data_IF_656949608936
#
_entry.id   IF_656949608936
#
_cell.length_a   1.000
_cell.length_b   1.000
_cell.length_c   1.000
_cell.angle_alpha   90.00
_cell.angle_beta   90.00
_cell.angle_gamma   90.00
#
_symmetry.space_group_name_H-M   'P 1'
#
loop_
_entity.id
_entity.type
_entity.pdbx_description
1 polymer ?
#
# COMPACT_ATOMS: atom_id res chain seq x y z
N UNK A 1 8.61 10.15 8.12
CA UNK A 1 9.56 9.86 6.82
C UNK A 1 10.30 8.41 7.47
N UNK A 2 10.52 8.13 8.53
CA UNK A 2 11.33 7.20 8.68
C UNK A 2 10.80 5.99 8.46
N UNK A 3 9.36 5.80 9.24
CA UNK A 3 8.21 4.91 8.91
C UNK A 3 8.02 4.69 7.75
N UNK A 4 7.52 5.35 6.78
CA UNK A 4 7.70 5.64 5.26
C UNK A 4 8.56 4.85 4.52
N UNK A 5 9.79 4.74 4.97
CA UNK A 5 10.79 4.17 4.25
C UNK A 5 11.00 2.83 4.74
N UNK A 6 11.87 2.84 6.24
CA UNK A 6 11.51 1.52 6.48
C UNK A 6 10.26 0.37 6.13
N UNK A 7 9.18 0.92 6.90
CA UNK A 7 8.41 -0.47 6.61
C UNK A 7 8.01 -0.72 5.10
N UNK A 8 7.96 -0.19 3.89
CA UNK A 8 7.92 -0.47 2.35
C UNK A 8 9.61 -1.38 1.65
N UNK A 9 10.82 -0.74 2.38
CA UNK A 9 11.77 -1.51 2.11
C UNK A 9 11.81 -2.51 2.80
N UNK A 10 11.59 -2.87 4.29
CA UNK A 10 11.62 -4.32 5.08
C UNK A 10 10.47 -5.53 4.44
N UNK A 11 9.77 -4.88 4.04
CA UNK A 11 8.53 -5.45 3.42
C UNK A 11 9.31 -6.68 2.40
N UNK A 12 9.29 -5.29 1.64
CA UNK A 12 10.48 -6.02 0.39
C UNK A 12 11.66 -7.26 0.50
N UNK A 13 12.09 -6.61 1.55
CA UNK A 13 13.79 -7.21 1.97
C UNK A 13 13.08 -9.06 2.79
N UNK A 14 12.20 -8.67 3.11
CA UNK A 14 12.01 -9.82 3.61
C UNK A 14 11.26 -10.59 2.47
N UNK A 15 10.48 -10.62 1.28
CA UNK A 15 10.75 -11.42 0.16
C UNK A 15 11.69 -11.50 -0.52
N UNK A 16 12.36 -10.67 -0.67
CA UNK A 16 13.95 -10.66 -1.41
C UNK A 16 14.88 -11.89 -0.96
N UNK A 17 14.88 -11.95 0.59
CA UNK A 17 16.17 -12.36 1.74
C UNK A 17 15.29 -14.13 1.70
N UNK A 18 13.94 -14.33 2.08
CA UNK A 18 13.31 -15.22 2.39
C UNK A 18 12.81 -16.16 1.68
N UNK A 19 11.91 -15.80 0.28
CA UNK A 19 11.44 -16.08 -0.68
C UNK A 19 11.70 -16.65 -1.83
N UNK A 20 11.87 -17.59 -2.44
CA UNK A 20 12.69 -18.14 -3.83
C UNK A 20 11.56 -17.58 -4.80
N UNK A 21 12.13 -16.93 -5.76
CA UNK A 21 11.56 -16.48 -7.11
C UNK A 21 12.99 -16.02 -7.86
N UNK A 22 12.43 -15.14 -9.02
CA UNK A 22 13.14 -15.23 -10.01
C UNK A 22 12.82 -13.69 -10.37
N UNK A 23 13.65 -13.07 -11.38
CA UNK A 23 13.59 -11.65 -11.61
C UNK A 23 13.52 -11.83 -13.44
N UNK A 24 12.29 -11.55 -13.77
CA UNK A 24 11.70 -11.05 -14.66
C UNK A 24 11.94 -9.40 -15.37
N UNK A 25 12.69 -8.84 -16.25
CA UNK A 25 12.91 -7.72 -16.88
C UNK A 25 11.38 -7.70 -17.87
N UNK A 26 10.69 -6.33 -17.98
CA UNK A 26 9.65 -6.12 -18.80
C UNK A 26 10.31 -6.17 -20.33
N UNK A 27 11.66 -5.53 -20.56
CA UNK A 27 11.78 -5.23 -21.81
C UNK A 27 11.99 -4.09 -22.03
N UNK A 28 11.32 -2.87 -21.03
CA UNK A 28 11.18 -1.74 -21.73
C UNK A 28 11.84 -1.13 -22.17
N UNK A 29 12.16 -0.12 -23.07
CA UNK A 29 13.33 0.65 -23.56
C UNK A 29 13.15 2.27 -22.42
N UNK A 30 14.78 2.75 -22.39
CA UNK A 30 14.82 4.01 -21.58
C UNK A 30 13.44 4.89 -21.69
N UNK A 31 12.76 5.38 -22.58
CA UNK A 31 11.61 6.28 -22.48
C UNK A 31 10.59 5.59 -21.91
N UNK A 32 10.27 4.53 -21.94
CA UNK A 32 9.48 3.39 -21.46
C UNK A 32 9.32 3.27 -19.80
N UNK A 33 10.83 3.16 -19.59
CA UNK A 33 11.46 3.32 -18.08
C UNK A 33 10.97 4.62 -17.40
N UNK A 34 11.64 5.73 -18.59
CA UNK A 34 11.29 7.08 -17.25
C UNK A 34 10.04 7.49 -17.73
N UNK A 35 8.96 6.68 -18.27
CA UNK A 35 7.30 6.94 -18.24
C UNK A 35 7.12 6.51 -16.81
N UNK A 36 7.18 4.90 -16.89
CA UNK A 36 6.96 4.66 -16.31
C UNK A 36 6.97 4.88 -14.38
N UNK A 37 8.44 5.01 -14.42
CA UNK A 37 9.00 5.85 -12.96
C UNK A 37 8.60 7.36 -12.65
N UNK A 38 8.19 8.04 -13.96
CA UNK A 38 7.85 9.54 -13.43
C UNK A 38 6.30 9.16 -13.48
N UNK A 39 5.28 8.37 -13.80
CA UNK A 39 4.01 8.23 -13.64
C UNK A 39 3.83 7.52 -12.21
N UNK A 40 4.92 6.49 -11.68
CA UNK A 40 5.02 5.67 -10.61
C UNK A 40 5.05 6.62 -9.65
N UNK A 41 6.24 7.68 -9.50
CA UNK A 41 6.70 9.15 -8.58
C UNK A 41 5.19 10.00 -8.12
N UNK A 42 5.33 10.43 -9.66
CA UNK A 42 3.86 11.01 -9.37
C UNK A 42 2.65 10.95 -9.52
N UNK A 43 2.17 10.01 -9.79
CA UNK A 43 0.73 9.59 -9.86
C UNK A 43 0.24 8.89 -8.88
N UNK A 44 1.28 8.33 -9.26
CA UNK A 44 0.50 6.77 -8.17
C UNK A 44 1.24 6.93 -6.42
N UNK A 45 2.16 7.27 -6.52
CA UNK A 45 2.84 7.70 -4.84
C UNK A 45 2.57 9.15 -4.60
N UNK A 46 2.77 10.06 -5.01
CA UNK A 46 2.36 11.53 -4.45
C UNK A 46 1.09 11.96 -5.05
N UNK A 47 0.90 12.19 -5.84
CA UNK A 47 -0.43 12.66 -6.21
C UNK A 47 -1.96 11.26 -5.51
N UNK A 48 -2.01 10.13 -5.77
CA UNK A 48 -3.07 9.29 -4.79
C UNK A 48 -2.46 9.55 -3.95
N UNK A 49 -1.56 9.62 -3.04
CA UNK A 49 -0.98 8.89 -1.48
C UNK A 49 -1.35 10.71 -0.74
N UNK A 50 -1.59 11.85 -1.53
CA UNK A 50 -1.70 12.78 -0.65
C UNK A 50 -3.45 13.37 -1.13
N UNK A 51 -3.30 12.99 -2.49
CA UNK A 51 -5.28 13.08 -2.22
C UNK A 51 -6.21 12.10 -1.26
N UNK A 52 -5.45 11.13 -1.14
CA UNK A 52 -6.14 9.47 -0.44
C UNK A 52 -6.25 10.34 1.08
N UNK A 53 -5.32 10.69 1.93
CA UNK A 53 -5.03 10.99 2.59
C UNK A 53 -5.73 11.92 3.19
N UNK A 54 -5.91 13.21 2.87
CA UNK A 54 -6.52 14.46 2.30
C UNK A 54 -7.94 13.97 2.45
N UNK A 55 -8.58 13.14 1.71
CA UNK A 55 -9.77 12.99 2.09
C UNK A 55 -10.48 12.23 3.19
N UNK A 56 -9.78 11.06 3.26
CA UNK A 56 -9.75 10.24 4.39
C UNK A 56 -9.83 10.51 5.58
N UNK A 57 -8.01 11.40 6.00
CA UNK A 57 -8.03 11.64 7.35
C UNK A 57 -7.78 13.40 7.48
N UNK A 58 -7.85 13.96 6.61
CA UNK A 58 -8.01 15.66 6.53
C UNK A 58 -9.66 15.66 6.71
N UNK A 59 -10.46 15.04 5.71
CA UNK A 59 -11.79 15.71 6.04
C UNK A 59 -12.50 14.70 6.88
N UNK A 60 -12.73 13.52 6.29
CA UNK A 60 -13.89 12.40 6.99
C UNK A 60 -13.24 12.04 8.34
N UNK A 61 -11.91 11.50 9.01
CA UNK A 61 -12.03 11.56 9.65
C UNK A 61 -12.30 12.38 10.87
N UNK A 62 -11.81 13.61 10.22
CA UNK A 62 -12.09 15.15 11.76
C UNK A 62 -13.48 15.24 11.75
N UNK A 63 -14.27 15.38 10.94
CA UNK A 63 -15.54 15.54 10.38
C UNK A 63 -16.02 14.07 11.37
N UNK A 64 -15.79 12.98 11.96
CA UNK A 64 -16.41 11.66 12.38
C UNK A 64 -15.94 11.83 14.08
N UNK A 65 -14.95 12.35 13.97
CA UNK A 65 -14.16 13.00 15.70
C UNK A 65 -14.74 13.97 16.15
N UNK A 66 -15.33 15.13 15.39
CA UNK A 66 -15.70 16.08 15.95
C UNK A 66 -17.47 15.03 16.15
N UNK A 67 -18.36 14.79 15.18
CA UNK A 67 -19.66 14.46 15.92
C UNK A 67 -19.97 12.85 16.35
N UNK A 68 -18.77 12.25 16.46
CA UNK A 68 -19.12 10.85 17.20
C UNK A 68 -17.86 10.85 18.10
N UNK A 69 -17.01 9.96 17.88
CA UNK A 69 -15.74 9.75 19.15
C UNK A 69 -14.52 8.82 17.80
N UNK A 70 -13.39 9.14 18.88
CA UNK A 70 -12.19 8.15 18.07
C UNK A 70 -12.15 7.06 17.01
N UNK A 71 -12.59 6.30 18.31
CA UNK A 71 -12.97 4.75 17.24
C UNK A 71 -13.89 5.00 16.10
N UNK A 72 -15.16 5.19 16.66
CA UNK A 72 -15.55 5.77 15.25
C UNK A 72 -14.98 6.64 13.72
N UNK A 73 -13.82 7.60 14.02
CA UNK A 73 -13.45 8.00 13.51
C UNK A 73 -12.08 7.92 12.53
N UNK A 74 -11.67 6.39 13.13
CA UNK A 74 -10.51 5.71 13.10
C UNK A 74 -11.09 4.60 11.68
N UNK A 75 -12.26 3.84 12.46
CA UNK A 75 -12.63 2.42 11.65
C UNK A 75 -13.44 2.97 10.63
N UNK A 76 -14.12 3.95 10.37
CA UNK A 76 -15.42 3.85 9.63
C UNK A 76 -14.59 4.51 7.83
N UNK A 77 -13.46 5.31 7.92
CA UNK A 77 -12.90 5.87 6.34
C UNK A 77 -11.80 5.05 6.37
N UNK A 78 -10.83 3.72 7.45
CA UNK A 78 -10.24 3.09 7.08
C UNK A 78 -11.09 2.10 6.51
N UNK A 79 -12.06 1.19 6.63
CA UNK A 79 -13.24 0.33 5.97
C UNK A 79 -13.18 0.93 4.22
N UNK A 80 -13.89 2.03 4.38
CA UNK A 80 -13.87 2.55 3.04
C UNK A 80 -12.63 2.66 2.14
N UNK A 81 -11.70 2.85 2.76
CA UNK A 81 -10.55 3.20 1.88
C UNK A 81 -9.58 1.77 1.56
N UNK A 82 -10.57 0.57 2.24
CA UNK A 82 -10.52 -0.95 1.70
C UNK A 82 -11.55 -1.19 1.20
N UNK A 83 -12.96 -0.99 0.91
CA UNK A 83 -13.65 -0.81 0.02
C UNK A 83 -13.43 -0.37 -1.43
N UNK A 84 -13.04 1.17 -1.05
CA UNK A 84 -12.98 2.06 -2.36
C UNK A 84 -11.57 1.23 -3.41
N UNK A 85 -10.78 0.51 -3.27
CA UNK A 85 -9.51 -0.25 -3.90
C UNK A 85 -10.52 -1.55 -4.23
N UNK A 86 -11.68 -2.00 -4.31
CA UNK A 86 -12.20 -3.22 -4.66
C UNK A 86 -13.14 -3.01 -5.71
N UNK A 87 -13.24 -1.54 -5.50
CA UNK A 87 -14.72 -1.17 -6.55
C UNK A 87 -13.93 -0.74 -8.08
N UNK A 88 -14.76 -1.82 -8.83
CA UNK A 88 -14.44 -1.36 -10.41
C UNK A 88 -13.04 -2.51 -10.41
N UNK A 89 -12.73 -3.75 -9.51
CA UNK A 89 -12.14 -4.56 -10.01
C UNK A 89 -12.88 -6.25 -9.73
N UNK A 90 -11.91 -6.80 -11.14
CA UNK A 90 -12.63 -8.38 -11.18
C UNK A 90 -11.27 -9.11 -10.73
N UNK A 91 -11.46 -9.04 -9.15
CA UNK A 91 -10.98 -9.99 -7.74
C UNK A 91 -11.97 -10.62 -7.99
N UNK A 92 -11.40 -11.99 -7.41
CA UNK A 92 -11.86 -13.35 -6.79
C UNK A 92 -12.62 -12.66 -5.50
N UNK A 93 -13.26 -13.56 -4.96
CA UNK A 93 -14.27 -13.28 -3.98
C UNK A 93 -13.20 -13.18 -2.66
N UNK A 94 -11.88 -14.35 -2.46
CA UNK A 94 -10.84 -13.89 -1.40
C UNK A 94 -9.85 -12.99 -1.76
N UNK A 95 -9.74 -12.90 -2.89
CA UNK A 95 -8.80 -11.19 -2.90
C UNK A 95 -9.44 -10.57 -2.63
N UNK A 96 -10.73 -9.95 -2.90
CA UNK A 96 -11.63 -9.09 -2.65
C UNK A 96 -11.61 -8.61 -0.62
N UNK A 97 -11.75 -9.88 -0.13
CA UNK A 97 -11.52 -10.09 1.48
C UNK A 97 -10.17 -9.70 2.04
N UNK A 98 -9.07 -9.96 1.18
CA UNK A 98 -7.56 -9.88 1.70
C UNK A 98 -7.55 -8.68 1.11
N UNK A 99 -7.59 -7.84 0.17
CA UNK A 99 -7.45 -6.24 0.07
C UNK A 99 -8.94 -5.56 0.80
N UNK A 100 -10.02 -5.74 1.57
CA UNK A 100 -10.61 -5.04 2.50
C UNK A 100 -10.01 -5.03 3.51
N UNK A 101 -9.83 -6.53 3.98
CA UNK A 101 -9.16 -6.42 5.23
C UNK A 101 -7.54 -5.53 5.81
N UNK A 102 -6.66 -5.56 4.38
CA UNK A 102 -5.50 -5.18 4.37
C UNK A 102 -5.04 -3.55 4.21
N UNK A 103 -6.63 -3.17 3.22
CA UNK A 103 -7.11 -1.43 2.88
C UNK A 103 -7.40 -1.37 4.68
N UNK A 104 -8.23 -2.06 5.03
CA UNK A 104 -8.67 -1.61 6.36
C UNK A 104 -7.60 -1.10 7.69
N UNK A 105 -6.49 -2.06 7.52
CA UNK A 105 -5.62 -2.12 8.98
C UNK A 105 -4.61 -1.00 8.05
N UNK A 106 -3.86 -1.19 6.66
CA UNK A 106 -3.30 -0.12 6.30
C UNK A 106 -4.30 1.78 6.39
N UNK A 107 -5.35 1.25 6.36
CA UNK A 107 -6.18 2.49 6.49
C UNK A 107 -5.98 3.08 8.14
N UNK A 108 -6.12 2.09 8.99
CA UNK A 108 -5.85 2.44 10.42
C UNK A 108 -4.52 2.61 10.91
N UNK A 109 -3.50 2.48 10.22
CA UNK A 109 -2.24 2.54 10.42
C UNK A 109 -1.99 4.32 9.98
N UNK A 110 -2.17 4.64 8.48
CA UNK A 110 -1.96 6.03 8.49
C UNK A 110 -3.09 6.67 9.01
N UNK A 111 -4.52 6.17 9.75
CA UNK A 111 -4.97 7.56 10.48
C UNK A 111 -4.51 7.67 11.70
N UNK A 112 -3.88 6.60 12.56
CA UNK A 112 -2.88 6.57 13.54
C UNK A 112 -1.74 7.68 13.68
N UNK A 113 -0.91 7.41 12.72
CA UNK A 113 0.06 8.22 11.99
C UNK A 113 -0.30 10.01 12.15
N UNK A 114 -1.91 10.24 11.50
CA UNK A 114 -2.12 11.29 11.43
C UNK A 114 -2.60 12.23 13.09
N UNK A 115 -3.37 11.00 13.53
CA UNK A 115 -3.47 11.92 14.56
C UNK A 115 -2.22 12.12 15.89
N UNK A 116 -1.53 10.66 16.01
CA UNK A 116 -0.40 11.07 16.47
C UNK A 116 0.74 12.35 15.91
N UNK A 117 0.52 12.16 15.00
CA UNK A 117 1.55 13.34 14.43
C UNK A 117 0.95 15.01 14.47
N UNK A 118 -0.38 15.08 14.97
CA UNK A 118 -1.59 15.98 14.40
C UNK A 118 -1.38 16.76 13.21
N UNK A 119 -0.84 15.76 12.05
CA UNK A 119 -0.90 16.09 10.53
C UNK A 119 -0.80 15.03 9.67
N UNK A 120 -2.09 15.56 8.88
CA UNK A 120 -2.39 14.35 7.57
C UNK A 120 -1.25 14.40 6.63
N UNK A 121 -0.18 15.36 6.56
CA UNK A 121 1.07 15.36 6.04
C UNK A 121 2.10 14.85 5.78
N UNK A 122 1.85 13.93 7.46
CA UNK A 122 2.80 12.75 7.79
C UNK A 122 2.69 11.49 7.32
N UNK A 123 0.96 11.14 7.30
CA UNK A 123 0.38 10.44 6.68
C UNK A 123 0.19 10.67 5.49
N UNK A 124 0.03 11.16 4.53
CA UNK A 124 0.26 11.72 3.43
C UNK A 124 1.58 11.24 2.52
N UNK A 125 2.87 11.27 3.21
CA UNK A 125 4.65 10.95 3.07
C UNK A 125 4.72 9.51 3.55
N UNK A 126 3.98 9.03 3.91
CA UNK A 126 3.95 7.64 4.60
C UNK A 126 3.52 7.01 3.52
N UNK A 127 2.51 7.13 3.05
CA UNK A 127 1.49 6.53 2.27
C UNK A 127 2.04 6.60 0.85
N UNK A 128 2.54 8.02 0.59
CA UNK A 128 3.31 8.60 -1.07
C UNK A 128 4.34 7.66 -0.82
N UNK A 129 5.84 7.20 -0.13
CA UNK A 129 6.43 6.42 0.00
C UNK A 129 6.06 5.45 0.00
N UNK A 130 5.00 4.73 0.84
CA UNK A 130 4.18 3.23 0.65
C UNK A 130 4.29 2.87 -0.87
N UNK A 131 3.42 3.84 -1.92
CA UNK A 131 3.18 3.62 -3.13
C UNK A 131 4.36 4.06 -4.13
N UNK A 132 5.25 4.84 -3.78
CA UNK A 132 6.88 4.70 -4.71
C UNK A 132 7.36 3.30 -4.58
N UNK A 133 7.67 3.30 -3.57
CA UNK A 133 8.10 1.94 -3.26
C UNK A 133 7.72 0.59 -3.44
N UNK A 134 6.32 0.62 -3.60
CA UNK A 134 6.19 -1.03 -3.55
C UNK A 134 5.52 -1.22 -4.98
N UNK A 135 4.46 0.03 -5.19
CA UNK A 135 3.81 -0.08 -6.61
C UNK A 135 4.33 1.34 -7.77
N UNK A 136 5.35 1.87 -7.80
CA UNK A 136 5.12 3.00 -8.44
C UNK A 136 6.48 2.49 -9.22
N UNK A 137 6.50 0.96 -10.31
CA UNK A 137 6.94 1.01 -11.14
C UNK A 137 8.44 0.17 -11.29
N UNK A 138 9.28 0.44 -10.06
CA UNK A 138 10.51 0.17 -10.43
C UNK A 138 10.62 -1.38 -10.21
N UNK A 139 10.78 -1.85 -9.16
CA UNK A 139 10.53 -3.53 -8.77
C UNK A 139 9.32 -3.83 -8.43
N UNK A 140 8.96 -4.13 -9.17
CA UNK A 140 7.44 -5.26 -8.36
C UNK A 140 7.81 -6.61 -7.83
N UNK A 141 6.75 -7.35 -6.67
CA UNK A 141 6.95 -8.28 -6.26
C UNK A 141 5.79 -8.83 -6.36
N UNK A 142 5.55 -9.82 -6.71
CA UNK A 142 4.55 -10.81 -7.55
C UNK A 142 4.19 -12.04 -8.09
N UNK A 143 3.06 -12.99 -7.83
CA UNK A 143 2.79 -14.50 -8.89
C UNK A 143 3.43 -14.47 -9.90
N UNK A 144 3.25 -13.25 -10.63
CA UNK A 144 3.46 -13.15 -12.39
C UNK A 144 3.99 -11.99 -12.17
N UNK A 145 4.84 -11.67 -14.21
CA UNK A 145 5.63 -10.76 -14.17
C UNK A 145 4.10 -9.23 -14.67
N UNK A 146 5.14 -8.39 -13.75
CA UNK A 146 4.18 -7.26 -14.36
C UNK A 146 4.33 -6.49 -14.89
N UNK A 147 4.03 -6.10 -16.22
CA UNK A 147 4.15 -5.24 -17.56
C UNK A 147 4.17 -3.78 -17.02
N UNK A 148 3.81 -3.33 -15.99
CA UNK A 148 3.69 -1.84 -15.43
C UNK A 148 4.76 -1.62 -14.57
N UNK A 149 6.07 -2.37 -14.67
CA UNK A 149 7.05 -2.54 -13.45
C UNK A 149 8.25 -2.58 -14.53
N UNK A 150 9.52 -1.75 -14.10
CA UNK A 150 10.13 -1.75 -14.90
C UNK A 150 11.01 -3.56 -15.24
N UNK A 151 10.98 -4.22 -13.52
CA UNK A 151 11.31 -5.73 -13.04
C UNK A 151 10.42 -5.97 -12.10
N UNK A 152 10.01 -7.40 -12.62
CA UNK A 152 9.65 -8.25 -11.02
C UNK A 152 10.18 -8.92 -10.66
N UNK A 153 10.14 -9.56 -9.04
CA UNK A 153 10.44 -10.57 -8.95
C UNK A 153 9.47 -11.62 -8.46
N UNK A 154 9.47 -12.30 -9.69
CA UNK A 154 8.68 -13.04 -9.51
C UNK A 154 8.51 -14.56 -8.81
N UNK A 155 7.57 -14.38 -7.44
CA UNK A 155 7.23 -15.24 -6.70
C UNK A 155 7.30 -16.90 -7.04
N UNK A 156 8.36 -18.09 -6.45
CA UNK A 156 7.56 -19.06 -6.93
C UNK A 156 6.11 -19.97 -5.90
N UNK A 157 5.83 -19.08 -4.86
CA UNK A 157 4.68 -18.95 -4.09
C UNK A 157 3.76 -19.12 -4.79
N UNK A 158 2.69 -19.82 -4.58
CA UNK A 158 1.29 -19.09 -5.24
C UNK A 158 0.01 -19.03 -3.84
N UNK A 159 0.58 -19.06 -2.65
CA UNK A 159 -0.23 -19.01 -1.61
C UNK A 159 -0.37 -17.42 -1.06
N UNK A 160 -1.85 -17.68 -1.12
CA UNK A 160 -2.22 -16.11 -1.24
C UNK A 160 -1.99 -15.13 -0.13
N UNK A 161 -1.94 -15.78 1.04
CA UNK A 161 -1.56 -15.70 2.45
C UNK A 161 0.09 -15.04 2.45
N UNK A 162 0.52 -15.44 1.72
CA UNK A 162 2.18 -14.90 1.35
C UNK A 162 2.12 -14.17 0.11
N UNK A 163 1.70 -14.15 -0.97
CA UNK A 163 1.54 -13.43 -2.08
C UNK A 163 0.77 -12.32 -2.01
N UNK A 164 -0.32 -12.17 -1.18
CA UNK A 164 -1.46 -10.89 -1.59
C UNK A 164 -2.03 -11.42 -2.37
N UNK A 165 -2.38 -11.85 -3.53
CA UNK A 165 -3.15 -12.77 -4.39
C UNK A 165 -3.19 -12.24 -5.52
N UNK A 166 -4.40 -11.57 -6.00
CA UNK A 166 -4.58 -10.85 -6.94
C UNK A 166 -3.95 -8.75 -7.02
N UNK A 167 -4.66 -8.60 -5.53
CA UNK A 167 -3.82 -7.68 -5.44
C UNK A 167 -2.35 -7.16 -4.97
N UNK A 168 -1.35 -8.71 -4.55
CA UNK A 168 0.10 -7.84 -4.48
C UNK A 168 0.52 -8.43 -3.33
N UNK A 169 1.85 -7.85 -2.74
CA UNK A 169 2.25 -7.89 -1.57
C UNK A 169 1.66 -7.08 -0.17
N UNK A 170 0.96 -5.86 -1.19
CA UNK A 170 0.31 -4.96 -0.24
C UNK A 170 -0.47 -5.77 0.94
N UNK A 171 -1.40 -6.66 0.26
CA UNK A 171 -2.33 -7.28 1.03
C UNK A 171 -2.01 -9.01 1.70
N UNK A 172 -0.51 -8.55 1.61
CA UNK A 172 -0.02 -10.46 2.48
C UNK A 172 0.09 -9.98 3.93
N UNK A 173 0.13 -11.16 4.39
CA UNK A 173 0.26 -11.25 5.67
C UNK A 173 1.61 -10.37 6.98
N UNK A 174 2.60 -10.54 5.53
CA UNK A 174 3.96 -9.94 5.61
C UNK A 174 3.70 -8.31 6.24
N UNK A 175 3.12 -7.78 4.89
CA UNK A 175 2.89 -6.52 5.00
C UNK A 175 2.06 -6.02 6.18
N UNK A 176 0.85 -6.88 6.42
CA UNK A 176 -0.19 -6.70 7.24
C UNK A 176 0.28 -6.58 9.04
N UNK A 177 1.69 -7.53 9.22
CA UNK A 177 2.51 -7.74 10.65
C UNK A 177 3.05 -6.34 10.54
N UNK A 178 3.53 -5.86 9.26
CA UNK A 178 3.96 -4.73 8.95
C UNK A 178 3.10 -2.89 9.71
N UNK A 179 1.88 -3.13 9.12
CA UNK A 179 0.74 -1.86 9.43
C UNK A 179 0.35 -2.29 11.04
N UNK A 180 0.32 -3.56 11.28
CA UNK A 180 0.19 -3.68 12.80
C UNK A 180 1.43 -3.17 13.92
N UNK A 181 2.48 -3.41 13.18
CA UNK A 181 3.77 -2.86 14.20
C UNK A 181 3.58 -1.47 13.90
N UNK A 182 3.46 -0.90 12.90
CA UNK A 182 3.88 0.40 12.79
C UNK A 182 2.34 1.42 13.71
N UNK A 183 0.99 0.74 13.65
CA UNK A 183 0.09 0.71 14.97
C UNK A 183 0.32 1.10 15.97
N UNK A 184 0.78 0.26 16.37
CA UNK A 184 1.07 -0.54 18.17
C UNK A 184 2.11 1.14 18.15
N UNK A 185 3.18 0.95 17.26
CA UNK A 185 4.18 2.37 17.74
C UNK A 185 3.89 3.62 17.65
N UNK A 186 2.99 4.18 16.70
CA UNK A 186 2.07 5.32 16.50
C UNK A 186 1.21 5.35 17.57
#
# INVERSE_FOLDING_TARGET
IIVGVLLPVTVKAVYLFFFSGKYVSSGMNSNQIFSTLSAGIVFTGIAAGFVEEMVFRGVILNLLKEKWNIKVAVLIPSVLFGLVHIIGMDFSIISSLLVLIAGTMVGIMFSMVAIESGSVWNSGIVHSLWNILIIGGGLSISEKADEYSVMTYVLDSKDFVFTGGEFGIESSIIALLGYVIVTLAA
#
